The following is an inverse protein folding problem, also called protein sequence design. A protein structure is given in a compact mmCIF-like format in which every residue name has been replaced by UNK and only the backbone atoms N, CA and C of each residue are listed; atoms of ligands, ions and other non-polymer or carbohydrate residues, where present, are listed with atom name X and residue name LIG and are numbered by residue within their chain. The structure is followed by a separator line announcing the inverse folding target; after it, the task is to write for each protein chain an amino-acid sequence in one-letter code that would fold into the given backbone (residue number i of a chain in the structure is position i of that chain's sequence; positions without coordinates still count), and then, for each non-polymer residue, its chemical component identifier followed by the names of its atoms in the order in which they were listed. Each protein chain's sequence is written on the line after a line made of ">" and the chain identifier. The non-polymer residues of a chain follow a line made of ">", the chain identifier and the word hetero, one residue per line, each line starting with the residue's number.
data_IF_811010035454
#
_entry.id   IF_811010035454
#
_cell.length_a   1.000
_cell.length_b   1.000
_cell.length_c   1.000
_cell.angle_alpha   90.00
_cell.angle_beta   90.00
_cell.angle_gamma   90.00
#
_symmetry.space_group_name_H-M   'P 1'
#
loop_
_entity.id
_entity.type
_entity.pdbx_description
1 polymer ?
#
# COMPACT_ATOMS: atom_id res chain seq x y z
N UNK A 1 -11.76 14.19 4.64
CA UNK A 1 -11.51 13.18 4.48
C UNK A 1 -10.48 12.37 4.84
N UNK A 2 -10.32 12.03 6.01
CA UNK A 2 -8.97 11.14 6.39
C UNK A 2 -9.06 9.89 5.45
N UNK A 3 -8.07 9.97 4.51
CA UNK A 3 -7.86 8.74 3.83
C UNK A 3 -7.25 7.43 4.52
N UNK A 4 -7.57 6.49 4.58
CA UNK A 4 -7.31 5.38 5.80
C UNK A 4 -6.23 4.37 5.27
N UNK A 5 -5.27 5.16 5.17
CA UNK A 5 -3.58 4.21 4.04
C UNK A 5 -3.71 3.28 4.67
N UNK A 6 -4.13 2.27 6.20
CA UNK A 6 -4.10 0.98 6.25
C UNK A 6 -5.04 0.53 5.34
N UNK A 7 -6.03 0.74 5.05
CA UNK A 7 -7.13 0.19 4.28
C UNK A 7 -7.05 0.29 2.84
N UNK A 8 -6.24 1.29 2.63
CA UNK A 8 -5.30 1.41 0.98
C UNK A 8 -4.28 0.68 0.90
N UNK A 9 -3.34 0.11 1.87
CA UNK A 9 -2.11 -0.68 1.62
C UNK A 9 -2.99 -2.07 1.60
N UNK A 10 -3.76 -2.51 2.30
CA UNK A 10 -4.58 -3.70 2.48
C UNK A 10 -4.85 -3.74 1.02
N UNK A 11 -5.89 -3.15 0.49
CA UNK A 11 -6.26 -3.28 -0.85
C UNK A 11 -5.56 -3.65 -2.11
N UNK A 12 -3.95 -3.05 -2.18
CA UNK A 12 -2.95 -3.27 -2.71
C UNK A 12 -2.12 -4.55 -2.83
N UNK A 13 -2.07 -4.99 -1.70
CA UNK A 13 -1.74 -6.23 -1.19
C UNK A 13 -2.59 -7.11 -1.60
N UNK A 14 -4.06 -7.28 -1.69
CA UNK A 14 -4.89 -8.25 -2.15
C UNK A 14 -4.61 -8.04 -3.53
N UNK A 15 -4.77 -7.14 -4.36
CA UNK A 15 -4.09 -6.92 -6.37
C UNK A 15 -3.14 -7.72 -5.85
N UNK A 16 -2.15 -7.50 -5.06
CA UNK A 16 -0.93 -7.97 -5.83
C UNK A 16 -0.20 -9.71 -5.62
N UNK A 17 -1.30 -10.10 -4.67
CA UNK A 17 -1.63 -11.50 -4.65
C UNK A 17 -2.19 -11.80 -5.58
N UNK A 18 -3.59 -11.55 -6.13
CA UNK A 18 -3.97 -11.71 -7.26
C UNK A 18 -3.52 -11.73 -9.00
N UNK A 19 -2.83 -10.56 -9.06
CA UNK A 19 -1.53 -10.33 -9.94
C UNK A 19 -0.63 -11.78 -9.86
N UNK A 20 -0.08 -11.97 -8.69
CA UNK A 20 0.70 -13.20 -8.59
C UNK A 20 0.21 -14.60 -9.19
N UNK A 21 -1.53 -14.70 -9.00
CA UNK A 21 -1.98 -16.33 -9.23
C UNK A 21 -2.11 -16.07 -10.33
N UNK A 22 -2.44 -14.98 -11.20
CA UNK A 22 -2.40 -14.43 -13.04
C UNK A 22 -1.09 -14.67 -13.03
N UNK A 23 -0.21 -14.99 -12.90
CA UNK A 23 1.44 -14.78 -13.09
C UNK A 23 1.90 -13.13 -13.68
N UNK A 24 1.11 -12.40 -13.52
CA UNK A 24 1.87 -11.18 -13.54
C UNK A 24 2.57 -10.46 -12.77
N UNK A 25 3.67 -10.99 -12.58
CA UNK A 25 4.90 -10.47 -11.75
C UNK A 25 4.80 -9.48 -11.31
N UNK A 26 4.89 -8.49 -13.15
CA UNK A 26 4.87 -6.72 -13.01
C UNK A 26 4.38 -6.08 -12.51
N UNK A 27 3.23 -6.44 -12.56
CA UNK A 27 1.82 -5.87 -11.98
C UNK A 27 1.52 -5.73 -10.66
N UNK A 28 2.33 -7.06 -10.34
CA UNK A 28 2.12 -7.51 -8.47
C UNK A 28 3.22 -6.54 -8.13
N UNK A 29 5.08 -6.39 -8.39
CA UNK A 29 5.91 -5.85 -8.16
C UNK A 29 5.17 -4.23 -7.76
N UNK A 30 4.71 -3.58 -8.93
CA UNK A 30 3.97 -2.10 -9.10
C UNK A 30 2.97 -2.03 -7.79
N UNK A 31 1.93 -3.30 -7.55
CA UNK A 31 1.31 -3.26 -6.51
C UNK A 31 1.96 -3.37 -5.19
N UNK A 32 2.78 -4.24 -5.36
CA UNK A 32 3.51 -4.21 -3.37
C UNK A 32 4.05 -2.80 -3.19
N UNK A 33 4.59 -2.25 -4.48
CA UNK A 33 5.62 -1.08 -4.05
C UNK A 33 4.32 0.25 -3.61
N UNK A 34 3.04 -0.01 -4.30
CA UNK A 34 2.02 1.04 -3.98
C UNK A 34 1.46 0.83 -2.20
N UNK A 35 1.80 -0.79 -2.07
CA UNK A 35 1.39 -0.92 -0.99
C UNK A 35 2.31 -0.13 0.45
N UNK A 36 3.42 -0.75 0.12
CA UNK A 36 4.64 -0.33 0.94
C UNK A 36 4.45 1.46 1.16
N UNK A 37 4.43 2.02 0.19
CA UNK A 37 4.20 3.67 0.30
C UNK A 37 2.72 4.19 1.22
N UNK A 38 1.80 3.48 0.69
CA UNK A 38 0.42 3.42 1.91
C UNK A 38 0.70 3.04 3.20
N UNK A 39 1.37 1.80 3.63
CA UNK A 39 2.12 1.95 4.71
C UNK A 39 3.24 2.79 5.59
N UNK A 40 3.78 3.21 4.78
CA UNK A 40 4.65 4.41 5.28
C UNK A 40 3.65 5.47 5.60
N UNK A 41 3.36 5.91 4.77
CA UNK A 41 1.98 7.23 5.23
C UNK A 41 1.23 6.66 6.47
N UNK A 42 1.03 5.43 6.56
CA UNK A 42 -0.19 5.79 7.63
C UNK A 42 0.44 5.36 8.91
N UNK A 43 1.91 4.83 9.32
CA UNK A 43 3.17 4.79 9.76
C UNK A 43 3.44 6.39 10.31
N UNK A 44 3.30 7.26 9.46
CA UNK A 44 3.89 8.82 9.21
C UNK A 44 2.40 9.90 9.97
N UNK A 45 1.01 9.30 9.90
CA UNK A 45 -0.09 9.63 10.24
C UNK A 45 0.14 9.30 11.66
N UNK A 46 0.04 8.19 11.56
CA UNK A 46 0.17 7.56 13.54
C UNK A 46 1.24 8.05 14.39
N UNK A 47 2.47 8.50 13.92
CA UNK A 47 3.72 8.73 14.42
C UNK A 47 3.32 10.42 14.66
N UNK A 48 2.77 11.09 13.85
CA UNK A 48 2.90 12.83 14.09
C UNK A 48 4.09 13.24 13.03
N UNK A 49 4.52 12.44 12.46
CA UNK A 49 5.45 13.35 11.91
C UNK A 49 5.10 13.71 10.38
N UNK A 50 4.72 14.61 10.75
CA UNK A 50 4.21 15.47 9.43
C UNK A 50 5.17 16.97 10.08
N UNK A 51 6.53 16.46 9.82
CA UNK A 51 7.49 17.43 9.81
C UNK A 51 6.87 18.84 9.73
N UNK A 52 6.42 19.72 10.04
CA UNK A 52 6.10 21.08 10.45
C UNK A 52 7.60 21.70 10.21
#
# INVERSE_FOLDING_TARGET
>A
MSMDYDQAATRMWAKAEAAHAEGDHHLAAELEDTAGLYEQFAREDLTGVRAG
#
